data_IF_311764419237
#
_entry.id   IF_311764419237
#
_cell.length_a   1.000
_cell.length_b   1.000
_cell.length_c   1.000
_cell.angle_alpha   90.00
_cell.angle_beta   90.00
_cell.angle_gamma   90.00
#
_symmetry.space_group_name_H-M   'P 1'
#
loop_
_entity.id
_entity.type
_entity.pdbx_description
1 polymer ?
#
# COMPACT_ATOMS: atom_id res chain seq x y z
N UNK A 1 46.64 -64.86 14.03
CA UNK A 1 45.49 -64.52 13.45
C UNK A 1 44.93 -63.39 15.04
N UNK A 2 44.97 -62.00 14.36
CA UNK A 2 44.33 -61.02 14.62
C UNK A 2 44.32 -60.22 16.39
N UNK A 3 45.11 -59.63 16.96
CA UNK A 3 44.75 -58.76 17.81
C UNK A 3 44.42 -57.44 17.39
N UNK A 4 43.22 -57.09 17.66
CA UNK A 4 42.70 -55.58 17.14
C UNK A 4 43.32 -54.56 18.73
N UNK A 5 43.83 -53.73 18.75
CA UNK A 5 44.35 -52.82 19.33
C UNK A 5 42.62 -51.69 20.00
N UNK A 6 42.11 -51.74 21.29
CA UNK A 6 41.50 -50.33 21.77
C UNK A 6 42.65 -49.29 21.84
N UNK A 7 42.55 -48.28 20.84
CA UNK A 7 42.59 -46.90 21.80
C UNK A 7 41.54 -46.66 22.44
N UNK A 8 41.72 -45.78 23.97
CA UNK A 8 41.59 -45.07 24.84
C UNK A 8 41.16 -43.52 24.20
N UNK A 9 40.34 -43.01 24.11
CA UNK A 9 40.71 -41.40 24.22
C UNK A 9 39.74 -41.01 24.69
N UNK A 10 40.62 -40.21 25.96
CA UNK A 10 40.74 -39.75 26.91
C UNK A 10 40.34 -38.31 26.75
N UNK A 11 38.81 -37.80 26.71
CA UNK A 11 37.85 -36.53 26.61
C UNK A 11 38.37 -35.75 27.75
N UNK A 12 39.34 -34.84 27.32
CA UNK A 12 39.96 -33.65 29.17
C UNK A 12 38.71 -32.61 28.75
N UNK A 13 37.69 -32.46 29.34
CA UNK A 13 36.35 -32.34 29.88
C UNK A 13 37.21 -30.46 30.68
N UNK A 14 37.53 -29.83 29.42
CA UNK A 14 37.87 -28.08 30.25
C UNK A 14 36.89 -27.41 30.38
N UNK A 15 35.48 -27.33 31.46
CA UNK A 15 34.43 -26.57 32.06
C UNK A 15 35.10 -25.19 32.14
N UNK A 16 35.57 -24.28 31.17
CA UNK A 16 35.49 -22.70 30.96
C UNK A 16 34.25 -22.14 31.58
N UNK A 17 34.27 -21.64 32.83
CA UNK A 17 32.78 -21.06 33.19
C UNK A 17 32.29 -19.82 32.02
N UNK A 18 31.18 -20.10 31.19
CA UNK A 18 30.73 -19.35 29.97
C UNK A 18 29.74 -18.36 31.48
N UNK A 19 30.49 -17.00 31.70
CA UNK A 19 29.91 -16.25 32.49
C UNK A 19 29.45 -15.53 31.41
N UNK A 20 28.81 -15.84 30.07
CA UNK A 20 27.91 -14.98 29.66
C UNK A 20 26.69 -14.41 29.88
N UNK A 21 26.73 -12.92 30.62
CA UNK A 21 25.60 -12.84 30.45
C UNK A 21 25.23 -11.79 28.69
N UNK A 22 23.99 -13.21 29.00
CA UNK A 22 23.11 -12.91 27.37
C UNK A 22 22.78 -11.14 27.96
N UNK A 23 23.30 -10.05 27.46
CA UNK A 23 22.66 -8.93 27.42
C UNK A 23 21.61 -9.41 27.04
N UNK A 24 20.45 -9.78 26.69
CA UNK A 24 18.97 -9.54 25.85
C UNK A 24 18.95 -8.02 25.63
N UNK A 25 19.14 -7.92 24.15
CA UNK A 25 19.21 -6.14 23.96
C UNK A 25 17.80 -5.75 24.36
N UNK A 26 17.66 -4.66 25.37
CA UNK A 26 16.73 -4.35 26.02
C UNK A 26 16.41 -3.72 24.71
N UNK A 27 15.33 -3.70 23.89
CA UNK A 27 15.12 -3.03 22.36
C UNK A 27 14.43 -1.85 22.99
N UNK A 28 13.89 -1.38 24.21
CA UNK A 28 13.42 -0.20 24.34
C UNK A 28 13.87 1.14 24.05
N UNK A 29 15.31 1.12 24.21
CA UNK A 29 16.40 2.01 24.19
C UNK A 29 16.91 1.97 22.79
N UNK A 30 16.79 0.88 21.77
CA UNK A 30 17.06 1.07 20.35
C UNK A 30 17.03 2.34 19.42
N UNK A 31 17.85 3.03 19.03
CA UNK A 31 17.54 3.92 17.95
C UNK A 31 17.52 3.37 16.51
N UNK A 32 17.04 3.41 15.97
CA UNK A 32 16.54 2.81 14.80
C UNK A 32 15.50 3.90 13.54
N UNK A 33 15.59 3.82 12.27
CA UNK A 33 14.75 4.77 11.28
C UNK A 33 13.93 3.99 9.76
N UNK A 34 13.04 4.53 9.43
CA UNK A 34 12.14 3.91 8.53
C UNK A 34 11.94 5.06 7.48
N UNK A 35 12.58 4.95 6.27
CA UNK A 35 12.17 5.51 5.37
C UNK A 35 10.82 4.78 4.82
N UNK A 36 9.89 5.79 4.41
CA UNK A 36 8.13 5.41 3.65
C UNK A 36 7.95 6.84 2.71
N UNK A 37 7.54 5.81 1.39
CA UNK A 37 7.13 6.57 0.27
C UNK A 37 5.68 6.07 -0.09
N UNK A 38 4.74 7.34 -1.11
CA UNK A 38 3.58 6.59 -1.26
C UNK A 38 3.82 5.85 -2.37
N UNK A 39 2.49 5.86 -3.23
CA UNK A 39 1.92 4.70 -4.26
C UNK A 39 3.70 4.65 -5.34
N UNK A 40 3.93 3.45 -5.63
CA UNK A 40 4.73 3.05 -6.45
C UNK A 40 4.01 2.23 -7.97
N UNK A 41 3.73 2.90 -8.63
CA UNK A 41 3.07 2.62 -10.10
C UNK A 41 4.34 3.08 -11.21
N UNK A 42 5.13 2.17 -11.82
CA UNK A 42 6.15 2.22 -12.27
C UNK A 42 6.49 1.37 -13.39
N UNK A 43 6.79 2.03 -14.90
CA UNK A 43 6.75 0.94 -16.09
C UNK A 43 8.57 1.63 -16.72
N UNK A 44 8.43 2.21 -16.28
CA UNK A 44 10.19 2.57 -16.48
C UNK A 44 11.36 3.00 -15.57
N UNK A 45 12.77 2.52 -15.98
CA UNK A 45 13.61 2.78 -15.04
C UNK A 45 13.95 4.55 -14.62
N UNK A 46 14.36 4.36 -13.66
CA UNK A 46 14.94 5.70 -12.44
C UNK A 46 16.31 5.71 -12.41
N UNK A 47 17.06 4.72 -12.37
CA UNK A 47 18.21 4.59 -12.22
C UNK A 47 19.21 5.40 -13.05
N UNK A 48 19.09 5.85 -14.42
CA UNK A 48 19.45 6.99 -14.93
C UNK A 48 19.47 8.37 -14.48
N UNK A 49 18.76 8.84 -12.94
CA UNK A 49 18.65 9.68 -12.60
C UNK A 49 19.50 10.18 -11.93
N UNK A 50 19.66 8.75 -10.89
CA UNK A 50 20.88 8.57 -9.70
C UNK A 50 21.36 8.86 -10.42
N UNK A 51 22.26 10.43 -10.35
CA UNK A 51 23.51 10.73 -10.94
C UNK A 51 23.80 12.08 -9.91
N UNK A 52 25.35 12.64 -9.81
CA UNK A 52 25.46 14.16 -9.08
C UNK A 52 25.07 15.18 -9.99
N UNK A 53 24.87 14.82 -11.57
CA UNK A 53 23.77 16.46 -12.34
C UNK A 53 22.73 16.17 -12.18
N UNK A 54 21.37 15.21 -11.67
CA UNK A 54 20.05 15.40 -11.01
C UNK A 54 20.05 15.23 -8.94
N UNK A 55 20.72 16.14 -8.85
CA UNK A 55 20.96 16.38 -6.95
C UNK A 55 19.52 16.11 -6.64
N UNK A 56 18.56 16.63 -6.88
CA UNK A 56 17.49 16.31 -6.86
C UNK A 56 16.54 14.86 -6.08
N UNK A 57 17.28 14.00 -7.47
CA UNK A 57 17.20 12.69 -7.54
C UNK A 57 17.79 12.14 -6.43
N UNK A 58 18.88 12.11 -6.86
CA UNK A 58 19.97 11.83 -6.06
C UNK A 58 20.15 11.72 -4.64
N UNK A 59 20.16 13.02 -4.20
CA UNK A 59 19.63 13.37 -2.91
C UNK A 59 18.66 12.24 -1.85
N UNK A 60 17.19 12.12 -3.00
CA UNK A 60 16.43 11.87 -2.42
C UNK A 60 16.84 10.15 -2.17
N UNK A 61 17.78 9.72 -3.46
CA UNK A 61 17.84 8.11 -3.02
C UNK A 61 18.49 7.75 -2.10
N UNK A 62 19.29 9.34 -1.73
CA UNK A 62 20.34 8.84 -0.35
C UNK A 62 19.89 9.05 0.69
N UNK A 63 18.79 9.77 0.93
CA UNK A 63 18.11 9.48 2.30
C UNK A 63 17.48 8.26 2.80
N UNK A 64 16.92 7.59 1.31
CA UNK A 64 16.06 6.70 1.29
C UNK A 64 17.44 5.11 1.82
N UNK A 65 18.15 5.18 1.01
CA UNK A 65 19.53 4.61 1.59
C UNK A 65 19.89 4.84 2.75
N UNK A 66 19.78 5.99 3.29
CA UNK A 66 20.39 6.21 5.25
C UNK A 66 19.67 5.47 5.89
N UNK A 67 18.29 5.20 5.89
CA UNK A 67 17.40 4.41 6.72
C UNK A 67 17.82 3.19 6.97
N UNK A 68 17.72 3.16 7.96
CA UNK A 68 17.72 1.11 8.54
C UNK A 68 17.33 0.52 7.86
N UNK A 69 15.82 0.95 7.14
CA UNK A 69 14.89 0.07 6.62
C UNK A 69 13.80 1.02 5.55
N UNK A 70 13.34 0.69 4.31
CA UNK A 70 12.62 1.43 3.44
C UNK A 70 11.61 0.59 3.46
N UNK A 71 10.20 1.02 3.23
CA UNK A 71 8.97 0.76 2.47
C UNK A 71 8.26 1.38 1.59
N UNK A 72 7.81 0.48 0.44
CA UNK A 72 6.96 0.86 -0.78
C UNK A 72 5.36 -0.20 -0.22
N UNK A 73 4.02 0.48 -0.84
CA UNK A 73 3.52 -0.04 -1.67
C UNK A 73 3.41 0.05 -2.84
N UNK A 74 3.92 -1.67 -3.73
CA UNK A 74 4.16 -1.71 -4.91
C UNK A 74 2.59 -2.30 -5.39
N UNK A 75 2.35 -1.25 -6.61
CA UNK A 75 1.10 -1.04 -6.82
C UNK A 75 1.09 -1.52 -8.49
N UNK A 76 1.79 -2.67 -8.80
CA UNK A 76 1.53 -3.09 -10.04
C UNK A 76 1.94 -4.67 -10.28
N UNK A 77 2.19 -5.17 -11.27
CA UNK A 77 2.39 -6.43 -11.67
C UNK A 77 3.64 -6.25 -12.06
N UNK A 78 4.83 -6.66 -11.70
CA UNK A 78 6.23 -6.91 -12.29
C UNK A 78 6.66 -8.03 -12.84
N UNK A 79 6.53 -7.84 -14.71
CA UNK A 79 7.03 -9.05 -15.06
C UNK A 79 7.55 -8.61 -17.02
N UNK A 80 8.06 -9.33 -17.61
CA UNK A 80 8.07 -9.15 -19.21
C UNK A 80 7.09 -9.51 -19.74
N UNK A 81 6.10 -9.05 -20.30
CA UNK A 81 5.16 -9.24 -21.05
C UNK A 81 5.18 -10.03 -22.38
N UNK A 82 5.94 -9.96 -23.30
CA UNK A 82 6.95 -11.03 -24.03
C UNK A 82 7.04 -11.82 -23.53
N UNK A 83 7.25 -12.85 -22.30
CA UNK A 83 7.40 -14.07 -21.62
C UNK A 83 6.55 -14.33 -21.08
N UNK A 84 5.46 -13.55 -20.47
CA UNK A 84 4.61 -13.82 -19.74
C UNK A 84 3.31 -15.11 -20.50
N UNK A 85 3.44 -15.76 -19.30
CA UNK A 85 2.76 -17.39 -19.56
C UNK A 85 0.89 -16.77 -18.68
N UNK A 86 0.58 -16.32 -19.08
CA UNK A 86 -1.02 -16.46 -18.65
C UNK A 86 -1.81 -15.21 -19.86
N UNK A 87 -3.14 -14.25 -18.87
CA UNK A 87 -3.76 -13.85 -19.75
C UNK A 87 -3.76 -12.09 -18.64
N UNK A 88 -3.95 -11.27 -19.52
CA UNK A 88 -4.30 -10.31 -18.71
C UNK A 88 -5.57 -9.73 -18.04
N UNK A 89 -6.32 -10.38 -16.82
CA UNK A 89 -7.34 -10.47 -16.00
C UNK A 89 -8.16 -8.91 -15.80
N UNK A 90 -8.37 -8.47 -16.74
CA UNK A 90 -9.00 -7.58 -16.06
C UNK A 90 -10.49 -7.50 -15.50
N UNK A 91 -10.90 -7.01 -14.44
CA UNK A 91 -12.81 -6.97 -14.09
C UNK A 91 -12.91 -5.23 -14.77
N UNK A 92 -14.28 -5.04 -14.85
CA UNK A 92 -14.82 -4.02 -15.86
C UNK A 92 -15.10 -3.08 -15.45
N UNK A 93 -15.10 -3.01 -13.49
CA UNK A 93 -15.56 -1.91 -13.17
C UNK A 93 -14.16 -1.12 -12.74
N UNK A 94 -13.43 -1.71 -12.37
CA UNK A 94 -11.95 -0.59 -12.60
C UNK A 94 -11.95 0.46 -13.13
N UNK A 95 -11.94 1.54 -12.97
CA UNK A 95 -11.30 2.29 -14.30
C UNK A 95 -9.65 3.26 -13.86
N UNK A 96 -9.22 1.94 -14.47
CA UNK A 96 -7.69 1.70 -14.08
C UNK A 96 -7.22 1.07 -15.01
N UNK A 97 -5.91 1.77 -15.59
CA UNK A 97 -4.70 1.08 -16.25
C UNK A 97 -4.40 -0.45 -15.45
N UNK A 98 -3.55 -1.39 -16.52
CA UNK A 98 -3.37 -2.28 -15.89
C UNK A 98 -1.09 -2.40 -15.87
N UNK A 99 -2.00 -1.60 -14.59
CA UNK A 99 -0.09 -1.05 -14.11
C UNK A 99 0.86 -2.82 -14.52
N UNK A 100 2.19 -2.35 -15.11
CA UNK A 100 3.05 -3.55 -15.52
C UNK A 100 4.41 -2.60 -15.05
N UNK A 101 5.11 -3.38 -14.62
CA UNK A 101 6.27 -2.77 -14.85
C UNK A 101 7.56 -3.85 -15.55
N UNK A 102 8.08 -3.69 -16.04
CA UNK A 102 9.84 -4.52 -16.86
C UNK A 102 10.23 -4.91 -15.36
N UNK A 103 10.96 -5.80 -15.20
CA UNK A 103 11.75 -6.63 -14.21
C UNK A 103 12.68 -5.42 -13.36
N UNK A 104 13.74 -4.76 -14.55
CA UNK A 104 14.26 -3.42 -14.61
C UNK A 104 13.94 -2.59 -13.45
N UNK A 105 12.00 -2.15 -13.12
CA UNK A 105 12.01 -1.45 -11.88
C UNK A 105 12.51 -2.06 -10.82
N UNK A 106 12.35 -2.87 -10.55
CA UNK A 106 12.35 -3.92 -9.09
C UNK A 106 14.20 -4.04 -8.80
N UNK A 107 14.78 -3.89 -9.67
CA UNK A 107 16.03 -3.33 -9.52
C UNK A 107 16.86 -2.08 -9.25
N UNK A 108 15.72 -0.96 -9.95
CA UNK A 108 16.18 -0.03 -9.62
C UNK A 108 15.60 0.87 -7.81
N UNK A 109 14.14 0.08 -7.51
CA UNK A 109 14.23 0.24 -6.51
C UNK A 109 14.79 -0.42 -5.14
N UNK A 110 15.28 -1.54 -5.39
CA UNK A 110 16.32 -1.69 -4.75
C UNK A 110 17.61 -1.24 -4.51
N UNK A 111 18.06 -0.84 -5.95
CA UNK A 111 19.39 0.31 -5.74
C UNK A 111 19.21 1.45 -5.09
N UNK A 112 17.28 2.06 -5.03
CA UNK A 112 17.44 2.86 -3.95
C UNK A 112 17.22 2.97 -2.91
N UNK A 113 17.63 1.49 -1.98
CA UNK A 113 17.46 1.13 -0.60
C UNK A 113 16.40 0.52 -0.27
N UNK A 114 15.00 0.49 -1.20
CA UNK A 114 13.72 -0.17 -1.06
C UNK A 114 14.09 -2.20 -0.34
N UNK A 115 13.33 -2.01 1.15
CA UNK A 115 13.89 -3.62 1.03
C UNK A 115 11.86 -4.14 1.28
N UNK A 116 11.21 -3.61 2.02
CA UNK A 116 9.74 -3.64 2.58
C UNK A 116 8.85 -3.41 1.45
N UNK A 117 8.75 -4.68 0.96
CA UNK A 117 6.87 -4.18 -0.96
C UNK A 117 5.84 -4.61 0.28
N UNK A 118 4.60 -3.90 -0.21
CA UNK A 118 3.29 -4.49 0.27
C UNK A 118 2.86 -4.54 -1.28
N UNK A 119 2.07 -6.01 -1.54
CA UNK A 119 1.65 -6.45 -2.63
C UNK A 119 0.19 -6.37 -2.31
N UNK A 120 -0.73 -6.10 -0.96
CA UNK A 120 -2.05 -5.97 -1.21
C UNK A 120 -2.46 -4.46 -1.36
N UNK A 121 -3.14 -4.54 -2.99
CA UNK A 121 -3.55 -3.34 -3.59
C UNK A 121 -4.74 -4.05 -4.91
N UNK A 122 -5.37 -3.16 -5.08
CA UNK A 122 -6.28 -3.06 -6.30
C UNK A 122 -5.38 -3.48 -7.76
N UNK A 123 -4.62 -3.01 -8.36
CA UNK A 123 -3.40 -3.74 -9.11
C UNK A 123 -2.70 -5.17 -8.62
N UNK A 124 -3.07 -5.91 -7.66
CA UNK A 124 -2.26 -7.32 -7.15
C UNK A 124 -2.40 -8.23 -8.08
N UNK A 125 -3.72 -8.30 -8.78
CA UNK A 125 -4.22 -9.33 -9.93
C UNK A 125 -4.30 -8.59 -11.49
N UNK A 126 -3.97 -7.45 -11.76
CA UNK A 126 -4.45 -7.39 -13.13
C UNK A 126 -4.01 -8.00 -14.34
N UNK A 127 -3.04 -8.76 -13.97
CA UNK A 127 -2.48 -10.06 -15.10
C UNK A 127 -3.09 -11.54 -14.24
N UNK A 128 -4.11 -11.55 -13.64
CA UNK A 128 -4.49 -12.72 -12.84
C UNK A 128 -3.51 -13.07 -11.69
N UNK A 129 -3.55 -14.85 -11.23
CA UNK A 129 -3.09 -15.14 -10.54
C UNK A 129 -1.30 -15.42 -11.06
N UNK A 130 -1.38 -15.23 -12.79
CA UNK A 130 -0.49 -15.72 -13.06
C UNK A 130 0.48 -14.57 -12.82
N UNK A 131 0.24 -13.51 -13.20
CA UNK A 131 1.12 -12.18 -12.62
C UNK A 131 1.32 -12.22 -11.50
N UNK A 132 0.76 -11.74 -10.51
CA UNK A 132 0.78 -12.21 -9.10
C UNK A 132 1.97 -12.76 -8.89
N UNK A 133 2.29 -14.39 -9.20
CA UNK A 133 2.92 -15.28 -9.00
C UNK A 133 4.16 -14.64 -9.86
N UNK A 134 4.50 -14.12 -10.77
CA UNK A 134 5.92 -13.80 -11.54
C UNK A 134 6.02 -12.42 -10.67
N UNK A 135 4.92 -11.51 -10.62
CA UNK A 135 5.53 -10.67 -9.25
C UNK A 135 6.04 -11.23 -7.89
N UNK A 136 5.40 -12.26 -7.55
CA UNK A 136 6.32 -12.90 -5.94
C UNK A 136 7.36 -13.51 -6.17
N UNK A 137 7.60 -14.66 -7.78
CA UNK A 137 8.53 -15.11 -7.72
C UNK A 137 10.12 -13.52 -8.36
N UNK A 138 9.96 -12.90 -8.70
CA UNK A 138 11.05 -12.07 -8.77
C UNK A 138 11.68 -10.88 -7.59
N UNK A 139 10.28 -10.99 -6.51
CA UNK A 139 10.81 -9.97 -5.31
C UNK A 139 11.28 -11.24 -4.74
N UNK A 140 11.14 -12.40 -4.73
CA UNK A 140 11.88 -13.36 -3.88
C UNK A 140 13.06 -13.61 -4.64
N UNK A 141 13.08 -14.08 -5.36
CA UNK A 141 14.91 -13.86 -6.58
C UNK A 141 15.38 -13.16 -6.25
N UNK A 142 15.28 -11.44 -5.70
CA UNK A 142 15.91 -9.86 -5.51
C UNK A 142 16.29 -10.46 -4.17
N UNK A 143 15.53 -11.16 -3.24
CA UNK A 143 15.77 -11.24 -1.72
C UNK A 143 14.97 -10.24 -1.00
N UNK A 144 13.87 -9.25 -1.48
CA UNK A 144 13.37 -8.42 -1.54
C UNK A 144 11.91 -8.47 -0.19
N UNK A 145 11.69 -8.44 0.53
CA UNK A 145 10.72 -8.77 1.87
C UNK A 145 9.51 -8.13 1.21
N UNK A 146 8.42 -8.97 1.25
CA UNK A 146 7.54 -8.65 0.79
C UNK A 146 6.32 -9.20 1.31
N UNK A 147 4.65 -8.60 1.79
CA UNK A 147 3.45 -9.43 2.34
C UNK A 147 2.46 -8.39 1.66
N UNK A 148 1.51 -9.81 1.76
CA UNK A 148 0.16 -8.92 1.51
C UNK A 148 -0.64 -9.60 -0.03
N UNK A 149 0.23 -10.48 -0.46
CA UNK A 149 -0.15 -11.83 -1.23
C UNK A 149 0.51 -12.77 -1.02
N UNK A 150 -0.03 -14.07 -1.97
CA UNK A 150 0.34 -15.44 -1.70
C UNK A 150 -0.63 -16.29 -2.30
N UNK A 151 -0.43 -17.53 -2.57
CA UNK A 151 -0.86 -18.64 -2.64
C UNK A 151 -2.55 -19.32 -1.97
N UNK A 152 -2.29 -18.57 -1.02
CA UNK A 152 -3.95 -18.62 -0.42
C UNK A 152 -3.81 -18.00 1.00
N UNK A 153 -5.22 -17.28 1.41
CA UNK A 153 -4.96 -16.18 2.54
C UNK A 153 -4.33 -16.41 3.53
N UNK A 154 -3.82 -17.29 3.79
CA UNK A 154 -2.50 -17.96 5.03
C UNK A 154 -1.41 -17.30 4.84
N UNK A 155 -1.01 -17.84 3.34
CA UNK A 155 0.33 -17.15 2.89
C UNK A 155 0.40 -15.50 2.65
N UNK A 156 -0.80 -14.70 2.06
CA UNK A 156 -1.03 -13.85 1.63
C UNK A 156 -1.55 -12.84 3.18
N UNK A 157 -2.16 -13.51 4.21
CA UNK A 157 -1.50 -13.05 5.72
C UNK A 157 -0.51 -12.80 6.30
N UNK A 158 0.32 -13.25 5.91
CA UNK A 158 2.07 -13.78 7.47
C UNK A 158 2.48 -11.98 7.12
N UNK A 159 3.32 -12.11 7.81
CA UNK A 159 4.58 -10.88 7.81
C UNK A 159 5.56 -11.43 7.00
N UNK A 160 5.66 -10.47 6.45
CA UNK A 160 7.49 -10.28 5.79
C UNK A 160 8.23 -10.13 7.17
N UNK A 161 9.22 -10.80 6.57
CA UNK A 161 10.18 -10.53 7.91
C UNK A 161 11.71 -10.21 7.46
N UNK A 162 12.53 -8.77 8.01
CA UNK A 162 13.52 -7.91 7.26
C UNK A 162 14.49 -8.29 8.67
N UNK A 163 15.70 -8.89 8.92
CA UNK A 163 16.74 -8.79 9.66
C UNK A 163 17.78 -7.80 9.43
N UNK A 164 17.46 -6.85 10.39
CA UNK A 164 18.66 -5.66 10.35
C UNK A 164 19.56 -6.26 11.41
N UNK A 165 20.52 -4.80 11.21
CA UNK A 165 21.83 -4.59 13.25
C UNK A 165 20.89 -4.05 13.75
N UNK A 166 20.01 -3.33 13.70
CA UNK A 166 18.73 -2.61 14.89
C UNK A 166 17.97 -3.84 15.20
N UNK A 167 17.45 -4.80 14.67
CA UNK A 167 16.57 -5.84 14.58
C UNK A 167 15.42 -5.80 13.71
N UNK A 168 15.13 -7.25 14.32
CA UNK A 168 13.94 -7.86 13.08
C UNK A 168 12.60 -6.60 12.95
N UNK A 169 12.52 -6.48 11.57
CA UNK A 169 11.54 -5.48 11.43
C UNK A 169 10.39 -6.93 10.47
N UNK A 170 8.81 -6.72 10.89
CA UNK A 170 7.91 -6.95 10.32
C UNK A 170 7.03 -6.31 9.41
N UNK A 171 6.82 -6.77 7.98
CA UNK A 171 5.61 -5.96 7.09
C UNK A 171 4.38 -6.74 7.14
N UNK A 172 3.44 -6.43 7.31
CA UNK A 172 2.19 -6.76 6.79
C UNK A 172 1.32 -6.11 6.10
N UNK A 173 0.96 -6.40 5.04
CA UNK A 173 0.40 -5.68 3.99
C UNK A 173 -0.87 -5.97 3.97
N UNK A 174 -1.67 -5.40 3.51
CA UNK A 174 -3.63 -5.36 3.26
C UNK A 174 -4.33 -4.89 2.47
N UNK A 175 -5.40 -5.21 1.98
CA UNK A 175 -6.13 -3.73 0.99
C UNK A 175 -8.02 -3.80 1.29
N UNK A 176 -8.27 -2.93 1.38
CA UNK A 176 -9.90 -2.64 1.12
C UNK A 176 -10.56 -2.53 -0.06
N UNK A 177 -9.79 -1.87 -1.07
CA UNK A 177 -10.10 -1.60 -2.26
C UNK A 177 -9.51 -2.96 -3.10
N UNK A 178 -10.08 -3.86 -3.81
CA UNK A 178 -10.05 -4.58 -4.46
C UNK A 178 -10.93 -4.92 -5.34
N UNK A 179 -10.85 -6.24 -5.89
CA UNK A 179 -11.64 -6.80 -7.22
C UNK A 179 -12.22 -8.26 -6.09
N UNK A 180 -13.17 -8.93 -6.34
CA UNK A 180 -13.66 -9.97 -5.45
C UNK A 180 -12.89 -10.85 -5.84
N UNK A 181 -12.38 -11.22 -7.04
CA UNK A 181 -11.60 -12.17 -7.38
C UNK A 181 -10.02 -12.27 -6.46
N UNK A 182 -9.55 -10.83 -7.07
CA UNK A 182 -7.99 -10.97 -5.90
C UNK A 182 -7.73 -11.14 -4.65
N UNK A 183 -8.83 -11.47 -3.97
CA UNK A 183 -8.81 -11.88 -2.57
C UNK A 183 -7.98 -13.36 -2.56
N UNK A 184 -6.91 -13.65 -1.68
CA UNK A 184 -6.96 -14.59 -1.26
C UNK A 184 -7.92 -15.19 -0.42
N UNK A 185 -8.21 -16.94 -0.84
CA UNK A 185 -9.04 -17.77 -0.03
C UNK A 185 -8.20 -18.96 0.93
N UNK A 186 -8.81 -19.27 1.70
CA UNK A 186 -8.44 -19.81 2.70
C UNK A 186 -8.51 -21.56 1.93
N UNK A 187 -7.64 -22.42 2.41
CA UNK A 187 -7.79 -23.87 1.98
C UNK A 187 -8.64 -24.72 2.95
N UNK A 188 -9.48 -25.67 2.60
CA UNK A 188 -10.30 -26.21 3.45
C UNK A 188 -9.41 -28.12 3.49
N UNK A 189 -10.54 -28.73 3.97
CA UNK A 189 -9.73 -30.16 4.30
C UNK A 189 -10.14 -30.72 2.55
N UNK A 190 -10.76 -30.17 1.93
CA UNK A 190 -11.19 -30.89 0.64
C UNK A 190 -10.72 -29.91 -0.86
N UNK A 191 -10.65 -28.97 -0.44
CA UNK A 191 -9.91 -27.99 -1.68
C UNK A 191 -9.08 -27.26 -1.10
N UNK A 192 -7.66 -26.73 -2.34
CA UNK A 192 -6.68 -26.02 -1.83
C UNK A 192 -7.29 -24.38 -2.01
N UNK A 193 -6.58 -23.72 -1.22
CA UNK A 193 -6.70 -22.45 -0.84
C UNK A 193 -6.63 -21.20 -2.60
N UNK A 194 -7.16 -20.41 -2.46
CA UNK A 194 -7.01 -19.14 -3.98
C UNK A 194 -5.97 -18.22 -3.96
N UNK A 195 -5.12 -18.36 -4.72
CA UNK A 195 -4.13 -17.31 -4.65
C UNK A 195 -4.66 -16.08 -4.59
N UNK A 196 -3.80 -15.01 -3.96
CA UNK A 196 -4.96 -13.65 -3.83
C UNK A 196 -4.00 -12.89 -2.93
N UNK A 197 -4.31 -11.62 -2.98
CA UNK A 197 -3.97 -10.64 -1.80
C UNK A 197 -4.45 -11.03 -0.37
N UNK A 198 -4.22 -10.47 0.67
CA UNK A 198 -4.91 -10.15 1.79
C UNK A 198 -5.90 -9.57 2.18
N UNK A 199 -6.98 -9.53 1.89
CA UNK A 199 -8.19 -8.73 2.36
C UNK A 199 -8.90 -8.12 3.22
N UNK A 200 -8.96 -6.94 3.84
CA UNK A 200 -9.13 -5.95 4.39
C UNK A 200 -11.03 -5.91 4.04
N UNK A 201 -12.00 -6.32 4.16
CA UNK A 201 -13.28 -6.47 3.11
C UNK A 201 -13.88 -5.45 4.16
N UNK A 202 -14.31 -4.53 3.78
CA UNK A 202 -15.53 -3.18 4.01
C UNK A 202 -17.21 -4.21 3.94
N UNK A 203 -17.62 -4.23 4.40
CA UNK A 203 -19.51 -4.44 5.40
C UNK A 203 -19.70 -3.40 4.91
N UNK A 204 -20.53 -3.23 3.55
CA UNK A 204 -21.87 -2.01 3.45
C UNK A 204 -23.43 -2.31 3.92
N UNK A 205 -23.92 -1.63 4.84
CA UNK A 205 -25.44 -1.93 4.99
C UNK A 205 -26.45 -0.84 4.28
N UNK A 206 -26.23 -0.50 3.88
CA UNK A 206 -27.75 0.35 3.05
C UNK A 206 -29.21 0.36 3.76
N UNK A 207 -29.04 1.77 4.85
CA UNK A 207 -29.91 1.93 5.10
C UNK A 207 -31.00 2.98 4.37
N UNK A 208 -32.34 2.95 4.58
CA UNK A 208 -33.44 3.90 4.22
C UNK A 208 -34.59 4.42 5.18
N UNK A 209 -34.65 5.68 5.34
CA UNK A 209 -35.77 5.74 6.13
C UNK A 209 -37.34 5.32 5.36
N UNK A 210 -38.49 5.38 6.69
CA UNK A 210 -39.46 5.08 6.27
C UNK A 210 -39.98 5.42 4.50
N UNK A 211 -39.95 6.85 4.36
CA UNK A 211 -40.15 6.78 3.05
C UNK A 211 -39.56 6.88 2.06
N UNK A 212 -38.19 6.70 2.41
CA UNK A 212 -37.38 6.00 0.92
C UNK A 212 -37.73 4.52 0.53
N UNK A 213 -37.89 3.81 1.32
CA UNK A 213 -37.83 2.26 1.63
C UNK A 213 -38.64 1.94 1.20
N UNK A 214 -40.43 2.85 1.32
CA UNK A 214 -41.67 2.50 0.25
C UNK A 214 -41.62 3.01 -0.80
N UNK A 215 -40.85 3.84 -1.43
CA UNK A 215 -40.66 4.12 -2.70
C UNK A 215 -39.78 3.29 -3.23
N UNK A 216 -39.02 2.75 -2.60
CA UNK A 216 -38.28 1.36 -2.94
C UNK A 216 -38.77 0.54 -3.51
N UNK A 217 -39.31 0.06 -2.64
CA UNK A 217 -40.51 -1.12 -2.72
C UNK A 217 -41.35 -0.75 -3.68
N UNK A 218 -42.07 0.25 -3.73
CA UNK A 218 -42.84 0.37 -4.77
C UNK A 218 -42.57 0.60 -6.49
N UNK A 219 -41.26 0.91 -6.33
CA UNK A 219 -40.11 0.87 -7.91
C UNK A 219 -39.93 -0.48 -7.94
N UNK A 220 -39.19 -1.17 -7.06
CA UNK A 220 -38.73 -3.01 -7.16
C UNK A 220 -40.02 -3.51 -7.41
N UNK A 221 -41.21 -3.79 -6.82
CA UNK A 221 -42.37 -4.05 -7.54
C UNK A 221 -42.45 -4.03 -9.00
N UNK A 222 -42.72 -2.37 -9.11
CA UNK A 222 -42.99 -2.28 -11.15
C UNK A 222 -41.83 -2.78 -11.54
N UNK A 223 -40.67 -3.36 -11.05
CA UNK A 223 -39.67 -3.72 -11.63
C UNK A 223 -39.94 -4.85 -11.46
N UNK A 224 -40.96 -5.60 -11.10
CA UNK A 224 -41.06 -7.35 -11.25
C UNK A 224 -40.31 -8.00 -9.86
N UNK A 225 -39.35 -7.21 -9.32
CA UNK A 225 -38.44 -7.51 -7.80
C UNK A 225 -39.87 -8.79 -6.80
N UNK A 226 -39.64 -9.57 -6.30
CA UNK A 226 -40.12 -10.39 -5.13
C UNK A 226 -39.87 -9.52 -4.07
N UNK A 227 -41.20 -8.72 -3.47
CA UNK A 227 -40.82 -7.31 -2.32
C UNK A 227 -41.94 -7.55 -1.46
N UNK A 228 -41.43 -7.75 0.12
CA UNK A 228 -42.38 -8.18 0.85
C UNK A 228 -43.33 -7.50 1.28
N UNK A 229 -44.45 -7.37 1.64
CA UNK A 229 -45.69 -6.75 1.80
C UNK A 229 -45.39 -6.31 3.24
N UNK A 230 -44.03 -6.68 4.00
CA UNK A 230 -43.71 -6.12 5.67
C UNK A 230 -42.95 -4.85 5.38
N UNK A 231 -43.87 -3.86 6.14
CA UNK A 231 -42.87 -2.44 5.88
C UNK A 231 -41.47 -2.75 6.76
N UNK A 232 -40.89 -3.81 7.48
CA UNK A 232 -39.84 -3.80 8.43
C UNK A 232 -38.68 -4.65 7.50
N UNK A 233 -39.38 -5.17 6.37
CA UNK A 233 -38.47 -6.08 6.25
C UNK A 233 -37.71 -5.38 4.83
N UNK A 234 -36.59 -6.15 4.84
CA UNK A 234 -35.14 -5.16 3.54
C UNK A 234 -36.53 -5.91 2.04
N UNK A 235 -35.39 -4.43 1.60
CA UNK A 235 -36.18 -4.81 -0.21
C UNK A 235 -34.83 -4.99 -0.96
N UNK A 236 -34.81 -5.99 -1.64
CA UNK A 236 -33.75 -6.30 -2.97
C UNK A 236 -34.31 -5.52 -4.17
N UNK A 237 -33.41 -4.68 -4.51
CA UNK A 237 -33.31 -3.96 -5.86
C UNK A 237 -32.42 -3.53 -6.48
N UNK A 238 -32.08 -4.03 -7.65
CA UNK A 238 -31.29 -3.88 -8.64
C UNK A 238 -30.07 -4.37 -8.16
N UNK A 239 -29.60 -6.01 -7.47
CA UNK A 239 -28.86 -6.35 -7.01
C UNK A 239 -27.94 -6.04 -5.60
N UNK A 240 -29.19 -4.37 -4.81
CA UNK A 240 -28.40 -4.40 -3.64
C UNK A 240 -29.67 -4.63 -2.76
N UNK A 241 -29.46 -4.98 -1.72
CA UNK A 241 -29.97 -5.50 -0.79
C UNK A 241 -30.14 -4.09 0.10
N UNK A 242 -31.50 -3.51 0.72
CA UNK A 242 -31.57 -2.13 1.40
C UNK A 242 -32.72 -2.11 2.19
N UNK A 243 -31.94 -2.18 3.66
CA UNK A 243 -32.69 -2.30 5.23
C UNK A 243 -33.83 -1.19 5.36
N UNK A 244 -34.98 -1.50 6.31
CA UNK A 244 -35.52 -0.51 7.06
C UNK A 244 -34.25 0.45 8.11
N UNK A 245 -34.62 1.84 8.12
CA UNK A 245 -33.83 2.49 8.70
C UNK A 245 -33.76 3.89 9.13
N UNK A 246 -33.72 4.72 10.25
CA UNK A 246 -34.04 5.88 10.48
C UNK A 246 -33.92 7.01 10.13
N UNK A 247 -33.09 6.78 9.13
CA UNK A 247 -32.60 7.83 7.81
C UNK A 247 -32.36 7.46 6.85
N UNK A 248 -31.78 7.36 5.64
CA UNK A 248 -31.43 7.21 4.62
C UNK A 248 -29.82 7.20 4.78
N UNK A 249 -28.84 6.10 4.90
CA UNK A 249 -27.38 6.24 5.32
C UNK A 249 -26.92 5.23 4.74
N UNK A 250 -25.51 5.17 4.19
CA UNK A 250 -24.59 4.08 4.13
C UNK A 250 -23.86 3.79 5.24
N UNK A 251 -23.33 2.57 6.06
CA UNK A 251 -22.81 2.12 7.16
C UNK A 251 -21.86 1.00 6.49
N UNK A 252 -21.05 1.79 6.88
CA UNK A 252 -19.37 0.85 6.45
C UNK A 252 -19.19 0.20 8.01
N UNK A 253 -18.56 -1.05 7.91
CA UNK A 253 -17.94 -1.44 9.08
C UNK A 253 -16.61 -2.83 8.74
N UNK A 254 -15.42 -2.87 9.11
CA UNK A 254 -14.51 -4.28 8.90
C UNK A 254 -15.71 -5.62 8.83
N UNK A 255 -15.20 -6.04 8.24
CA UNK A 255 -15.43 -7.29 7.62
C UNK A 255 -14.46 -8.23 9.20
N UNK A 256 -15.99 -9.13 9.97
CA UNK A 256 -15.36 -9.45 11.37
C UNK A 256 -13.96 -10.36 11.92
N UNK A 257 -14.38 -11.07 10.61
CA UNK A 257 -13.37 -12.24 10.22
C UNK A 257 -12.50 -11.77 9.99
N UNK A 258 -11.81 -10.73 8.80
CA UNK A 258 -10.67 -10.02 8.07
C UNK A 258 -10.34 -9.42 9.77
N UNK A 259 -11.20 -8.65 10.03
CA UNK A 259 -10.15 -7.95 10.92
C UNK A 259 -9.45 -9.35 12.14
N UNK A 260 -10.37 -9.83 12.57
CA UNK A 260 -9.58 -11.16 13.85
C UNK A 260 -8.53 -11.73 13.62
N UNK A 261 -8.66 -12.30 11.59
CA UNK A 261 -6.94 -12.58 11.24
C UNK A 261 -6.18 -11.75 11.34
N UNK A 262 -6.45 -10.47 10.62
CA UNK A 262 -5.39 -9.29 10.20
C UNK A 262 -4.81 -8.82 12.20
N UNK A 263 -5.19 -8.70 13.00
CA UNK A 263 -4.55 -8.33 14.71
C UNK A 263 -4.52 -9.69 15.29
N UNK A 264 -4.96 -10.93 14.55
CA UNK A 264 -4.14 -11.64 15.31
C UNK A 264 -2.70 -11.96 14.45
N UNK A 265 -2.68 -11.56 13.84
CA UNK A 265 -1.12 -11.53 12.59
C UNK A 265 -0.26 -10.23 12.95
N UNK A 266 -0.58 -9.60 13.76
CA UNK A 266 -0.34 -8.32 14.54
C UNK A 266 0.35 -8.75 15.46
N UNK A 267 -0.23 -9.49 15.96
CA UNK A 267 -0.02 -9.66 17.67
C UNK A 267 1.61 -10.20 17.49
N UNK A 268 0.98 -11.81 16.66
CA UNK A 268 1.94 -12.81 16.14
C UNK A 268 3.62 -12.27 15.62
N UNK A 269 3.23 -10.97 14.78
CA UNK A 269 4.55 -10.39 14.14
C UNK A 269 4.90 -9.82 15.75
N UNK A 270 4.37 -9.12 16.05
CA UNK A 270 4.89 -8.21 17.87
C UNK A 270 5.58 -9.61 18.42
N UNK A 271 5.59 -11.04 18.36
CA UNK A 271 6.26 -11.69 19.35
C UNK A 271 7.26 -12.13 18.54
N UNK A 272 7.20 -11.72 17.83
CA UNK A 272 8.52 -12.18 16.44
C UNK A 272 9.42 -11.49 16.10
N UNK A 273 8.96 -10.24 16.23
CA UNK A 273 9.65 -8.87 15.45
C UNK A 273 10.02 -7.73 16.55
N UNK A 274 11.14 -7.26 16.43
CA UNK A 274 10.96 -5.97 17.49
C UNK A 274 10.16 -4.84 17.21
N UNK A 275 9.79 -4.63 15.52
CA UNK A 275 8.94 -3.42 14.94
C UNK A 275 7.99 -4.35 14.17
N UNK A 276 6.95 -3.48 14.15
CA UNK A 276 6.31 -4.20 13.39
C UNK A 276 5.28 -2.73 12.38
N UNK A 277 5.52 -3.01 10.61
CA UNK A 277 5.36 -1.98 9.74
C UNK A 277 3.71 -2.57 8.96
N UNK A 278 2.59 -2.18 9.68
CA UNK A 278 1.29 -2.55 8.91
C UNK A 278 1.14 -1.49 7.98
N UNK A 279 0.69 -2.19 7.01
CA UNK A 279 -0.03 -1.09 5.99
C UNK A 279 -1.17 -1.70 5.31
N UNK A 280 -1.85 -0.92 4.68
CA UNK A 280 -3.48 -1.00 3.83
C UNK A 280 -2.96 -0.43 2.62
N UNK A 281 -3.92 -0.44 1.66
CA UNK A 281 -4.11 0.21 0.41
C UNK A 281 -5.40 0.04 0.62
N UNK A 282 -6.20 1.83 0.38
CA UNK A 282 -7.85 1.75 0.48
C UNK A 282 -7.77 3.50 0.28
N UNK A 283 -8.94 2.81 -0.87
CA UNK A 283 -9.11 4.24 -1.02
C UNK A 283 -10.49 4.86 -0.30
N UNK A 284 -10.96 4.11 0.52
CA UNK A 284 -12.53 4.61 0.75
C UNK A 284 -11.93 6.50 1.19
N UNK A 285 -12.90 7.00 1.16
CA UNK A 285 -14.64 6.51 1.19
C UNK A 285 -14.17 7.38 -0.31
N UNK A 286 -13.25 7.93 -1.17
CA UNK A 286 -13.00 7.56 -2.37
C UNK A 286 -11.61 8.59 -2.63
N UNK A 287 -11.08 8.80 -3.71
CA UNK A 287 -9.62 9.27 -4.00
C UNK A 287 -9.67 11.09 -3.69
N UNK A 288 -11.25 12.07 -4.34
CA UNK A 288 -11.05 13.14 -3.68
C UNK A 288 -11.63 13.20 -2.73
N UNK A 289 -11.21 12.28 -1.38
CA UNK A 289 -11.17 12.63 -0.15
C UNK A 289 -10.25 12.97 0.46
N UNK A 290 -9.93 13.73 1.43
CA UNK A 290 -8.90 14.43 2.01
C UNK A 290 -8.88 13.73 3.62
N UNK A 291 -10.14 13.29 4.20
CA UNK A 291 -10.64 12.24 5.14
C UNK A 291 -10.74 11.23 5.22
N UNK A 292 -9.90 10.18 5.77
CA UNK A 292 -10.05 8.55 6.10
C UNK A 292 -11.84 8.51 6.40
N UNK A 293 -12.30 7.42 6.23
CA UNK A 293 -13.68 6.80 6.60
C UNK A 293 -13.03 6.78 7.80
N UNK A 294 -14.50 6.57 9.61
CA UNK A 294 -14.40 6.19 10.83
C UNK A 294 -13.39 5.13 11.38
N UNK A 295 -14.31 4.13 10.29
CA UNK A 295 -14.07 2.55 10.55
C UNK A 295 -12.50 1.99 10.06
N UNK A 296 -11.44 3.12 9.38
CA UNK A 296 -10.27 3.08 9.38
C UNK A 296 -9.63 3.70 10.19
N UNK A 297 -9.93 5.06 10.92
CA UNK A 297 -9.44 5.07 12.00
C UNK A 297 -9.72 4.56 13.19
N UNK A 298 -10.45 3.94 13.70
CA UNK A 298 -10.86 2.96 14.32
C UNK A 298 -10.01 1.54 14.24
N UNK A 299 -10.18 0.96 13.07
CA UNK A 299 -9.17 -0.21 12.67
C UNK A 299 -7.54 0.33 12.92
N UNK A 300 -6.79 1.42 12.43
CA UNK A 300 -5.89 1.80 12.56
C UNK A 300 -5.52 1.75 14.26
N UNK A 301 -6.01 2.32 14.71
CA UNK A 301 -5.72 2.34 16.25
C UNK A 301 -5.68 0.85 16.61
N UNK A 302 -6.68 0.15 16.58
CA UNK A 302 -6.85 -1.43 16.81
C UNK A 302 -5.32 -2.25 16.28
N UNK A 303 -5.44 -1.81 15.12
CA UNK A 303 -3.87 -2.12 14.81
C UNK A 303 -2.73 -2.32 15.21
N UNK A 304 -2.49 -0.58 15.87
CA UNK A 304 -1.57 0.07 16.71
C UNK A 304 -1.59 -1.21 17.86
N UNK A 305 -2.73 -1.24 18.61
CA UNK A 305 -3.22 -1.65 20.28
C UNK A 305 -2.74 -3.41 20.11
N UNK A 306 -2.41 -3.71 18.89
CA UNK A 306 -2.68 -5.15 18.75
C UNK A 306 -0.73 -5.24 18.56
N UNK A 307 -0.06 -4.37 18.39
CA UNK A 307 1.04 -4.51 18.36
C UNK A 307 2.16 -3.47 17.04
N UNK A 308 1.55 -3.12 16.40
CA UNK A 308 1.97 -1.89 15.30
C UNK A 308 2.33 -1.01 15.55
N UNK A 309 3.98 -1.19 14.99
CA UNK A 309 4.47 0.04 15.74
C UNK A 309 4.67 1.48 14.77
N UNK A 310 3.99 1.44 13.60
CA UNK A 310 3.14 1.87 12.88
C UNK A 310 2.11 1.52 11.83
N UNK A 311 1.54 2.27 11.00
CA UNK A 311 0.19 1.88 9.89
C UNK A 311 0.68 3.11 8.86
N UNK A 312 0.48 2.76 7.72
CA UNK A 312 0.51 3.46 6.87
C UNK A 312 -0.30 3.07 5.89
N UNK A 313 -1.11 3.75 5.21
CA UNK A 313 -2.54 3.88 4.72
C UNK A 313 -1.73 4.28 2.84
N UNK A 314 -2.21 3.85 1.86
CA UNK A 314 -1.86 3.72 0.09
C UNK A 314 -3.21 3.80 -0.18
N UNK A 315 -3.23 4.08 -1.29
CA UNK A 315 -4.62 4.27 -2.68
C UNK A 315 -5.30 5.53 -2.67
N UNK A 316 -5.29 6.80 -1.80
CA UNK A 316 -5.98 8.06 -2.27
C UNK A 316 -5.09 8.58 -3.36
N UNK A 317 -3.83 8.49 -3.69
CA UNK A 317 -2.99 9.01 -4.53
C UNK A 317 -2.71 10.01 -4.62
N UNK A 318 -3.10 10.76 -3.03
CA UNK A 318 -3.05 12.60 -2.55
C UNK A 318 -2.50 12.05 -1.27
N UNK A 319 -2.16 12.90 -0.78
CA UNK A 319 -1.85 13.39 0.93
C UNK A 319 -2.98 13.12 1.45
N UNK A 320 -2.98 13.00 2.89
CA UNK A 320 -3.84 12.93 3.65
C UNK A 320 -3.31 12.70 5.25
N UNK A 321 -4.23 13.34 6.39
CA UNK A 321 -3.36 14.16 7.15
C UNK A 321 -2.41 12.10 8.12
N UNK A 322 -1.73 13.17 9.49
CA UNK A 322 -0.98 12.27 9.80
C UNK A 322 -1.55 12.44 11.52
N UNK A 323 -1.49 10.85 11.78
CA UNK A 323 -1.50 10.99 13.63
C UNK A 323 -1.08 10.37 14.53
N UNK A 324 -0.49 10.86 15.79
CA UNK A 324 0.20 9.71 16.69
C UNK A 324 -0.22 9.81 18.01
N UNK A 325 -0.71 8.24 17.31
CA UNK A 325 -1.75 6.98 18.24
C UNK A 325 -0.80 6.85 19.40
N UNK A 326 -0.66 6.88 20.47
CA UNK A 326 0.27 6.06 21.94
C UNK A 326 1.71 6.30 21.55
N UNK A 327 2.34 7.34 20.76
CA UNK A 327 3.56 7.44 20.36
C UNK A 327 4.30 6.50 19.03
N UNK A 328 2.61 6.40 18.40
CA UNK A 328 3.41 5.59 16.86
C UNK A 328 2.71 6.37 15.51
N UNK A 329 3.37 6.51 14.75
CA UNK A 329 2.45 7.52 13.61
C UNK A 329 1.83 6.67 13.41
N UNK A 330 0.65 7.24 12.36
CA UNK A 330 -0.41 6.76 10.95
C UNK A 330 0.13 7.43 10.31
N UNK A 331 -0.61 7.33 8.87
CA UNK A 331 -0.36 7.86 7.89
C UNK A 331 -1.55 7.46 6.88
N UNK A 332 -2.18 8.65 6.87
CA UNK A 332 -3.41 8.04 6.23
C UNK A 332 -3.74 7.96 4.59
N UNK A 333 -2.76 9.21 3.85
CA UNK A 333 -2.41 8.62 2.86
C UNK A 333 -0.71 9.26 2.57
N UNK A 334 0.23 8.79 2.01
CA UNK A 334 1.54 9.61 1.61
C UNK A 334 1.63 9.67 0.02
N UNK A 335 0.34 9.88 -0.34
CA UNK A 335 0.63 10.32 -2.10
C UNK A 335 1.21 9.10 -2.79
N UNK A 336 1.95 9.69 -3.92
CA UNK A 336 2.38 8.75 -5.34
C UNK A 336 3.49 9.29 -4.59
N UNK A 337 4.69 7.81 -4.65
CA UNK A 337 5.94 8.23 -5.04
C UNK A 337 6.66 7.94 -6.81
N UNK A 338 6.05 6.93 -7.30
CA UNK A 338 6.66 7.17 -8.67
C UNK A 338 4.97 6.40 -9.51
N UNK A 339 4.97 7.95 -10.23
CA UNK A 339 3.41 7.55 -10.95
C UNK A 339 3.41 7.75 -12.40
N UNK A 340 4.07 6.66 -13.10
CA UNK A 340 4.09 6.40 -14.93
C UNK A 340 2.73 6.30 -15.13
N UNK A 341 1.49 6.42 -15.15
CA UNK A 341 0.14 6.13 -15.49
C UNK A 341 -0.08 6.54 -17.05
N UNK A 342 0.66 7.03 -17.61
CA UNK A 342 0.96 7.75 -19.02
C UNK A 342 1.74 7.08 -20.12
N UNK A 343 2.55 5.98 -20.16
CA UNK A 343 3.48 5.31 -20.58
C UNK A 343 3.24 3.88 -20.50
N UNK A 344 2.68 3.30 -20.25
CA UNK A 344 2.59 1.90 -20.59
C UNK A 344 1.99 1.38 -21.58
N UNK A 345 3.04 0.25 -22.56
CA UNK A 345 2.77 0.27 -23.48
C UNK A 345 3.47 -1.26 -23.59
N UNK A 346 3.08 -2.64 -24.21
CA UNK A 346 1.61 -2.89 -25.21
C UNK A 346 0.44 -2.68 -23.89
N UNK A 347 -0.31 -2.75 -24.43
CA UNK A 347 -1.99 -2.43 -23.90
C UNK A 347 -2.90 -3.50 -23.89
N UNK A 348 -3.37 -3.76 -23.15
CA UNK A 348 -4.77 -5.14 -23.55
C UNK A 348 -5.62 -4.24 -24.42
N UNK A 349 -6.64 -5.29 -24.98
CA UNK A 349 -8.14 -5.07 -25.26
C UNK A 349 -9.30 -4.66 -25.30
N UNK A 350 -8.73 -4.25 -24.19
CA UNK A 350 -10.43 -4.15 -23.05
C UNK A 350 -10.04 -2.67 -22.84
N UNK A 351 -8.82 -1.84 -23.05
CA UNK A 351 -8.36 -0.43 -22.66
C UNK A 351 -9.13 0.12 -23.80
N UNK A 352 -8.73 -0.25 -25.02
CA UNK A 352 -9.34 0.61 -26.37
C UNK A 352 -10.90 -0.05 -26.55
N UNK A 353 -11.54 -0.90 -26.28
CA UNK A 353 -13.07 -1.01 -26.24
C UNK A 353 -13.42 -0.17 -24.62
N UNK A 354 -13.01 0.11 -23.49
CA UNK A 354 -13.06 1.00 -22.64
C UNK A 354 -13.22 2.13 -22.88
N UNK A 355 -12.39 3.01 -23.81
CA UNK A 355 -12.54 4.40 -24.33
C UNK A 355 -12.86 4.79 -25.85
N UNK A 356 -13.37 3.57 -26.71
CA UNK A 356 -14.02 3.62 -27.87
C UNK A 356 -12.97 3.87 -28.96
N UNK A 357 -11.62 2.77 -28.80
CA UNK A 357 -10.47 3.62 -29.89
C UNK A 357 -10.46 2.30 -30.32
N UNK A 358 -10.04 2.34 -31.88
CA UNK A 358 -9.81 1.46 -32.63
C UNK A 358 -8.61 0.33 -32.05
N UNK A 359 -8.75 -0.99 -32.36
CA UNK A 359 -7.96 -1.73 -32.17
C UNK A 359 -6.34 -1.66 -32.72
N UNK A 360 -6.04 -0.89 -33.73
CA UNK A 360 -5.12 -0.65 -33.93
C UNK A 360 -4.29 0.65 -33.73
N UNK A 361 -5.03 1.56 -32.61
CA UNK A 361 -4.64 2.67 -31.85
C UNK A 361 -3.29 2.68 -31.15
N UNK A 362 -2.11 3.30 -31.08
CA UNK A 362 -1.36 3.70 -30.50
C UNK A 362 -1.61 3.96 -29.22
N UNK A 363 -0.85 3.25 -28.10
CA UNK A 363 -1.09 3.09 -26.61
C UNK A 363 -1.19 4.66 -26.01
N UNK A 364 -0.38 6.07 -26.79
CA UNK A 364 -0.35 7.40 -27.08
C UNK A 364 -1.96 7.73 -27.45
N UNK A 365 -2.47 7.26 -28.29
CA UNK A 365 -3.66 7.89 -28.47
C UNK A 365 -5.02 7.16 -28.16
N UNK A 366 -4.52 6.24 -27.42
CA UNK A 366 -5.74 6.02 -25.90
C UNK A 366 -5.30 6.46 -24.89
N UNK A 367 -4.27 7.25 -24.05
CA UNK A 367 -4.44 7.59 -23.13
C UNK A 367 -4.49 9.51 -23.54
N UNK A 368 -4.74 9.74 -24.71
CA UNK A 368 -4.87 11.00 -25.21
C UNK A 368 -6.09 11.20 -25.42
N UNK A 369 -7.29 9.86 -26.02
CA UNK A 369 -8.56 9.40 -25.54
C UNK A 369 -9.02 9.85 -23.73
N UNK A 370 -8.42 9.07 -22.91
CA UNK A 370 -8.58 8.83 -21.48
C UNK A 370 -8.72 10.24 -21.02
N UNK A 371 -7.61 10.82 -21.08
CA UNK A 371 -7.53 11.78 -20.25
C UNK A 371 -7.75 13.31 -20.55
N UNK A 372 -8.47 13.20 -22.19
CA UNK A 372 -9.16 14.31 -22.90
C UNK A 372 -8.44 15.23 -23.01
N UNK A 373 -7.08 15.18 -24.06
CA UNK A 373 -6.21 15.87 -23.84
C UNK A 373 -6.67 17.19 -24.83
N UNK A 374 -5.55 18.15 -24.72
CA UNK A 374 -6.40 19.92 -25.25
C UNK A 374 -4.77 19.85 -26.52
N UNK A 375 -5.17 20.74 -27.28
CA UNK A 375 -4.47 21.33 -28.84
C UNK A 375 -3.20 21.63 -28.06
N UNK A 376 -2.78 22.03 -26.71
CA UNK A 376 -1.85 22.24 -26.46
C UNK A 376 -0.93 20.76 -25.59
N UNK A 377 -1.83 19.82 -25.35
CA UNK A 377 -0.97 18.61 -25.33
C UNK A 377 -1.60 18.07 -23.98
N UNK A 378 -2.29 18.99 -23.15
CA UNK A 378 -2.35 19.20 -21.62
C UNK A 378 -4.01 18.48 -21.13
N UNK A 379 -3.78 17.40 -20.56
CA UNK A 379 -5.19 16.49 -19.81
C UNK A 379 -5.80 17.78 -19.43
N UNK A 380 -7.24 16.86 -19.58
CA UNK A 380 -8.08 17.74 -19.08
C UNK A 380 -8.95 17.25 -17.76
N UNK A 381 -9.10 15.94 -17.60
CA UNK A 381 -9.59 15.04 -17.01
C UNK A 381 -8.92 13.81 -16.50
N UNK A 382 -8.86 13.62 -15.28
CA UNK A 382 -8.34 12.17 -14.93
C UNK A 382 -6.97 12.92 -13.75
N UNK A 383 -5.99 12.06 -13.40
CA UNK A 383 -4.84 12.02 -12.40
C UNK A 383 -4.09 13.09 -13.35
N UNK A 384 -3.82 13.16 -14.89
CA UNK A 384 -2.76 14.58 -15.17
C UNK A 384 -3.12 15.56 -15.04
N UNK A 385 -4.62 16.20 -14.84
CA UNK A 385 -5.28 17.06 -15.03
C UNK A 385 -5.17 18.10 -13.81
N UNK A 386 -4.89 17.84 -12.71
CA UNK A 386 -4.26 18.40 -11.31
C UNK A 386 -3.13 17.75 -11.08
N UNK A 387 -2.45 18.64 -10.46
CA UNK A 387 -1.61 18.58 -9.43
C UNK A 387 -1.14 17.78 -8.24
N UNK A 388 -2.33 17.94 -7.65
CA UNK A 388 -2.14 17.64 -5.79
C UNK A 388 -1.86 16.24 -6.10
N UNK A 389 -2.13 15.05 -7.81
CA UNK A 389 -1.75 14.14 -7.64
C UNK A 389 -0.24 13.62 -7.56
N UNK A 390 0.19 14.58 -8.19
CA UNK A 390 1.99 14.52 -8.18
C UNK A 390 2.78 15.62 -6.92
N UNK A 391 1.93 15.68 -5.97
CA UNK A 391 2.43 16.09 -4.63
C UNK A 391 2.59 14.77 -3.72
N UNK A 392 3.83 14.92 -3.22
CA UNK A 392 3.99 13.55 -1.97
C UNK A 392 5.15 14.06 -1.23
N UNK A 393 5.68 12.94 -0.11
CA UNK A 393 6.74 13.40 0.78
C UNK A 393 6.91 11.99 0.80
N UNK A 394 8.80 11.78 1.07
CA UNK A 394 9.27 10.95 1.73
C UNK A 394 9.13 11.06 3.04
N UNK A 395 9.17 9.75 3.94
CA UNK A 395 8.96 10.08 5.38
C UNK A 395 10.19 9.34 6.19
N UNK A 396 11.03 9.79 6.82
CA UNK A 396 11.85 9.79 7.39
C UNK A 396 11.48 9.39 9.06
N UNK A 397 11.00 8.18 9.19
CA UNK A 397 10.75 8.16 10.90
C UNK A 397 11.99 7.36 11.15
N UNK A 398 12.38 8.46 12.87
CA UNK A 398 13.34 8.36 13.82
C UNK A 398 12.75 7.51 15.00
N UNK A 399 12.91 6.57 15.40
CA UNK A 399 12.24 5.68 16.91
C UNK A 399 13.47 5.24 17.59
N UNK A 400 12.89 5.46 19.35
CA UNK A 400 13.22 4.64 20.00
C UNK A 400 12.79 3.83 20.62
N UNK A 401 12.69 1.97 20.80
CA UNK A 401 12.34 0.82 20.45
C UNK A 401 10.97 1.47 19.78
N UNK A 402 9.73 1.29 20.17
CA UNK A 402 8.76 1.29 19.62
C UNK A 402 7.62 2.48 19.52
N UNK A 403 8.53 3.89 19.94
CA UNK A 403 7.90 5.20 19.86
C UNK A 403 8.97 6.02 18.82
N UNK A 404 8.12 6.75 18.12
CA UNK A 404 8.14 7.76 17.18
C UNK A 404 8.68 8.85 18.06
N UNK A 405 10.22 9.15 18.10
CA UNK A 405 10.67 10.29 18.18
C UNK A 405 10.91 12.11 17.16
N UNK A 406 11.15 11.58 16.18
CA UNK A 406 10.97 12.75 15.18
C UNK A 406 10.70 12.06 13.61
N UNK A 407 9.72 12.82 13.26
CA UNK A 407 9.61 12.43 11.49
C UNK A 407 9.99 13.51 10.92
N UNK A 408 10.67 13.18 10.07
CA UNK A 408 11.10 14.61 9.07
C UNK A 408 10.01 13.96 7.21
N UNK A 409 9.82 15.06 6.88
CA UNK A 409 8.81 14.90 5.63
C UNK A 409 9.55 15.77 5.02
N UNK A 410 10.22 14.78 3.74
CA UNK A 410 10.87 15.44 2.28
C UNK A 410 9.85 15.25 1.66
N UNK A 411 9.46 17.22 1.21
CA UNK A 411 8.77 16.95 0.11
C UNK A 411 8.95 16.88 -1.51
N UNK A 412 8.15 15.72 -1.77
CA UNK A 412 8.58 15.60 -3.29
C UNK A 412 7.48 16.11 -4.26
N UNK A 413 8.09 16.48 -5.62
CA UNK A 413 7.29 16.08 -6.65
C UNK A 413 7.49 15.46 -7.95
N UNK A 414 6.73 15.77 -8.73
CA UNK A 414 6.75 14.16 -9.49
C UNK A 414 6.40 14.98 -10.82
N UNK A 415 6.83 16.14 -11.30
CA UNK A 415 7.23 16.94 -12.20
C UNK A 415 5.98 16.76 -13.32
N UNK A 416 4.84 17.37 -12.61
CA UNK A 416 3.39 17.27 -13.00
C UNK A 416 3.34 18.11 -14.71
N UNK A 417 4.06 19.71 -14.29
CA UNK A 417 4.19 20.35 -15.81
C UNK A 417 5.52 20.04 -16.39
N UNK A 418 5.57 18.87 -16.78
CA UNK A 418 6.56 17.91 -17.47
C UNK A 418 6.06 17.21 -18.47
N UNK A 419 6.63 16.57 -19.53
CA UNK A 419 6.15 16.05 -20.87
C UNK A 419 5.46 14.44 -19.89
N UNK A 420 4.95 13.52 -20.50
CA UNK A 420 4.51 12.51 -20.24
C UNK A 420 5.76 11.15 -20.43
N UNK A 421 6.96 11.56 -20.90
CA UNK A 421 7.97 10.73 -20.94
C UNK A 421 9.23 11.13 -19.70
N UNK A 422 8.54 12.37 -18.76
CA UNK A 422 9.26 12.83 -17.51
C UNK A 422 8.84 12.91 -16.35
N UNK A 423 6.91 13.00 -16.25
CA UNK A 423 6.07 12.99 -15.67
C UNK A 423 6.12 11.77 -14.94
N UNK A 424 5.60 12.09 -13.37
CA UNK A 424 5.74 10.74 -12.19
C UNK A 424 7.20 10.30 -11.89
N UNK A 425 8.17 10.95 -12.21
CA UNK A 425 9.77 10.71 -11.80
C UNK A 425 9.78 11.14 -10.34
N UNK A 426 9.87 10.86 -9.18
CA UNK A 426 10.41 11.66 -8.14
C UNK A 426 11.83 12.86 -7.76
N UNK A 427 11.27 13.81 -7.44
CA UNK A 427 12.54 14.58 -7.23
C UNK A 427 11.95 15.50 -5.52
N UNK A 428 13.13 15.79 -4.79
CA UNK A 428 12.95 17.01 -4.01
C UNK A 428 12.21 18.16 -4.53
N UNK A 429 10.93 18.54 -3.84
CA UNK A 429 10.60 19.68 -4.27
C UNK A 429 11.20 21.06 -4.39
N UNK A 430 11.31 21.99 -5.04
CA UNK A 430 11.52 23.21 -4.78
C UNK A 430 11.22 23.69 -3.69
N UNK A 431 11.70 25.06 -2.99
CA UNK A 431 11.59 25.79 -1.78
C UNK A 431 9.94 25.95 -1.83
N UNK A 432 9.33 27.04 -2.82
CA UNK A 432 8.47 27.02 -2.66
C UNK A 432 6.98 26.23 -2.86
N UNK A 433 7.53 25.42 -3.80
CA UNK A 433 6.35 24.04 -3.54
C UNK A 433 6.27 22.88 -2.85
N UNK A 434 8.02 23.33 -1.99
CA UNK A 434 8.15 22.15 -0.61
C UNK A 434 7.24 22.73 -0.09
N UNK A 435 7.50 24.01 0.92
CA UNK A 435 6.40 24.66 1.82
C UNK A 435 5.14 24.69 1.28
N UNK A 436 4.43 24.48 0.14
CA UNK A 436 3.17 24.30 -0.13
C UNK A 436 2.84 23.01 0.43
N UNK A 437 3.62 22.07 0.00
CA UNK A 437 3.52 20.68 0.64
C UNK A 437 3.34 20.14 1.87
N UNK A 438 4.43 20.94 2.65
CA UNK A 438 4.10 20.61 3.82
C UNK A 438 3.10 21.88 4.70
N UNK A 439 2.78 22.80 4.33
CA UNK A 439 1.71 23.49 4.88
C UNK A 439 0.29 23.36 4.96
N UNK A 440 -0.06 22.23 3.57
CA UNK A 440 -1.04 21.26 3.05
C UNK A 440 -0.87 19.91 4.16
N UNK A 441 -0.03 19.40 4.27
CA UNK A 441 0.01 18.42 5.04
C UNK A 441 -0.07 18.32 6.81
N UNK A 442 0.43 19.98 6.66
CA UNK A 442 -0.16 20.20 8.11
C UNK A 442 -1.74 20.56 8.46
N UNK A 443 -1.66 20.78 7.60
CA UNK A 443 -3.28 21.87 7.87
C UNK A 443 -4.03 20.31 7.61
N UNK A 444 -3.97 19.00 6.89
CA UNK A 444 -4.69 17.60 6.79
C UNK A 444 -4.24 16.97 8.16
N UNK A 445 -3.32 17.40 8.74
CA UNK A 445 -3.04 16.66 10.14
C UNK A 445 -3.48 17.52 11.56
N UNK A 446 -3.58 18.85 11.48
CA UNK A 446 -4.41 19.56 12.66
C UNK A 446 -5.12 18.67 13.12
N UNK A 447 -6.52 18.35 12.30
CA UNK A 447 -7.75 17.67 13.38
C UNK A 447 -7.26 16.57 13.85
N UNK A 448 -5.92 15.60 14.02
CA UNK A 448 -5.42 14.95 14.70
C UNK A 448 -4.63 14.93 15.99
N UNK A 449 -4.25 16.47 16.00
CA UNK A 449 -3.35 17.25 17.42
C UNK A 449 -1.87 17.41 16.83
N UNK A 450 -1.54 16.07 15.24
CA UNK A 450 -0.06 16.68 15.14
C UNK A 450 0.35 17.67 14.34
N UNK A 451 1.41 18.46 15.17
CA UNK A 451 1.88 19.52 14.73
C UNK A 451 3.16 19.65 14.17
N UNK A 452 3.03 19.93 12.68
CA UNK A 452 4.26 19.78 11.64
C UNK A 452 4.51 21.25 11.67
N UNK A 453 5.88 21.36 11.32
CA UNK A 453 6.41 22.66 11.10
C UNK A 453 7.59 22.42 9.73
N UNK A 454 7.80 23.57 9.11
CA UNK A 454 8.33 23.57 8.04
C UNK A 454 9.42 24.39 8.63
N UNK A 455 10.71 23.84 8.51
CA UNK A 455 12.42 23.74 8.55
C UNK A 455 13.04 23.20 7.66
N UNK A 456 14.03 24.08 7.23
CA UNK A 456 14.74 23.69 6.44
C UNK A 456 14.56 23.13 5.09
N UNK A 457 13.47 23.47 4.32
CA UNK A 457 13.03 22.62 3.33
C UNK A 457 12.67 21.46 3.37
N UNK A 458 12.02 21.11 4.86
CA UNK A 458 10.96 20.13 5.25
C UNK A 458 10.08 20.38 6.26
N UNK A 459 9.60 19.21 6.15
CA UNK A 459 8.18 19.26 7.38
C UNK A 459 8.99 18.67 8.80
N UNK A 460 8.66 18.88 10.04
CA UNK A 460 9.23 18.12 11.25
C UNK A 460 8.17 18.38 12.32
N UNK A 461 8.04 17.17 12.58
CA UNK A 461 7.15 16.48 13.54
C UNK A 461 8.65 15.86 14.88
N UNK A 462 7.84 16.27 16.32
CA UNK A 462 9.26 16.13 17.37
C UNK A 462 8.47 15.25 18.44
N UNK A 463 8.19 14.39 19.67
CA UNK A 463 7.70 14.07 20.25
C UNK A 463 7.46 15.18 21.65
N UNK A 464 8.35 16.00 21.81
CA UNK A 464 8.75 17.15 22.47
C UNK A 464 7.65 18.36 22.12
N UNK A 465 6.98 18.38 20.89
CA UNK A 465 5.82 19.26 20.27
C UNK A 465 4.26 19.58 21.10
N UNK A 466 4.43 18.89 22.18
CA UNK A 466 3.01 18.51 23.01
C UNK A 466 3.07 19.14 23.94
#
# INVERSE_FOLDING_TARGET
MKHIALLSILYLLVVLPVIGQTNLIDDSDVQWSLAAVGDVIMNRQVSPYDQPNDPAFHDLANLIRSADAAFINLEQSVFRLADFEGWPAPLGNMRGNYELGPPETLFDLKLMGFDLFNQANNHTTDYGVEGLRETIKLLDELGLVHSGAGENLGWASRPGYLDTAKGRMALIGMASTFQTMSRAGEATPDVMGRPGLNPLRIERRVEASPETIAMIREVAGAYGENVSTDQFAEVQFLGSTIFPGARDQVLETVNVNDQTRILSEIRNASDQADYVIVNSHSHEPSNESLMPPNWLVDFTHEAIDAGASTFIVHGPHQLRGVEIYKGRPIFYSLGNFIFHIETIDPMPSDIRERYDVGMDALASEVYDTRFKVDEDGNATVGYPSDEKWYRSVLVMMSFRGKNIEEIRFHPIELGWELPRSQRGTPRIAPEPLARKIIEHLAELSAPYGTDIRYEDGVGVWTADSR
#
